data_IF_609890263936
#
_entry.id   IF_609890263936
#
_cell.length_a   1.000
_cell.length_b   1.000
_cell.length_c   1.000
_cell.angle_alpha   90.00
_cell.angle_beta   90.00
_cell.angle_gamma   90.00
#
_symmetry.space_group_name_H-M   'P 1'
#
loop_
_entity.id
_entity.type
_entity.pdbx_description
1 polymer ?
#
# COMPACT_ATOMS: atom_id res chain seq x y z
N UNK A 1 6.57 -3.55 -5.13
CA UNK A 1 5.27 -3.74 -4.61
C UNK A 1 4.50 -3.22 -5.68
N UNK A 2 3.23 -3.17 -5.60
CA UNK A 2 2.12 -3.05 -6.49
C UNK A 2 0.67 -2.52 -5.27
N UNK A 3 0.00 -1.42 -6.32
CA UNK A 3 -1.24 -1.24 -5.37
C UNK A 3 -2.60 -0.99 -6.51
N UNK A 4 -3.40 -1.70 -5.93
CA UNK A 4 -4.52 -1.44 -7.46
C UNK A 4 -5.27 -0.53 -6.31
N UNK A 5 -5.35 0.45 -6.82
CA UNK A 5 -6.48 1.91 -6.31
C UNK A 5 -7.83 1.32 -6.94
N UNK A 6 -7.93 0.41 -7.64
CA UNK A 6 -9.03 0.36 -8.02
C UNK A 6 -10.54 -0.04 -6.49
N UNK A 7 -9.52 -0.77 -6.01
CA UNK A 7 -9.74 -2.01 -4.74
C UNK A 7 -9.35 -1.30 -3.32
N UNK A 8 -9.04 0.10 -3.17
CA UNK A 8 -8.23 0.39 -2.07
C UNK A 8 -9.26 1.20 -1.94
N UNK A 9 -9.98 1.07 -0.48
CA UNK A 9 -11.06 1.85 -0.11
C UNK A 9 -10.64 3.04 0.99
N UNK A 10 -9.48 3.27 1.06
CA UNK A 10 -8.62 4.59 1.45
C UNK A 10 -8.99 4.01 3.28
N UNK A 11 -8.51 3.27 3.90
CA UNK A 11 -8.33 2.63 5.37
C UNK A 11 -7.02 2.82 5.70
N UNK A 12 -6.16 3.50 5.39
CA UNK A 12 -4.64 4.05 5.73
C UNK A 12 -4.02 2.98 6.45
N UNK A 13 -4.51 1.75 7.21
CA UNK A 13 -3.64 0.63 7.85
C UNK A 13 -2.25 0.21 7.11
N UNK A 14 -2.52 0.42 6.03
CA UNK A 14 -1.30 0.22 5.25
C UNK A 14 0.12 1.07 5.13
N UNK A 15 -0.72 2.06 5.75
CA UNK A 15 0.37 3.43 5.97
C UNK A 15 0.93 3.44 7.02
N UNK A 16 0.12 2.72 8.28
CA UNK A 16 1.13 2.54 9.79
C UNK A 16 1.27 1.59 9.56
N UNK A 17 1.04 1.03 9.30
CA UNK A 17 1.87 -0.46 9.34
C UNK A 17 3.72 -0.70 8.34
N UNK A 18 3.54 0.25 7.23
CA UNK A 18 4.85 0.17 7.10
C UNK A 18 6.02 0.83 7.71
N UNK A 19 6.95 0.22 8.31
CA UNK A 19 8.10 0.23 9.25
C UNK A 19 9.06 1.30 8.61
N UNK A 20 8.99 1.95 7.03
CA UNK A 20 9.78 2.42 6.23
C UNK A 20 9.41 3.19 5.41
N UNK A 21 7.72 3.71 6.26
CA UNK A 21 7.15 4.84 5.26
C UNK A 21 7.09 5.20 4.44
N UNK A 22 7.13 4.03 3.51
CA UNK A 22 6.96 3.55 2.22
C UNK A 22 5.57 4.63 1.21
N UNK A 23 4.55 4.50 2.07
CA UNK A 23 2.80 4.69 1.65
C UNK A 23 2.40 5.79 2.34
N UNK A 24 1.83 6.33 1.61
CA UNK A 24 0.75 7.81 1.75
C UNK A 24 -0.42 7.84 1.41
N UNK A 25 -1.62 8.11 2.13
CA UNK A 25 -2.79 8.40 1.32
C UNK A 25 -2.41 9.71 0.60
N UNK A 26 -3.53 9.68 -0.81
CA UNK A 26 -3.58 10.67 -1.68
C UNK A 26 -5.14 11.18 -1.92
N UNK A 27 -5.46 11.99 -2.75
CA UNK A 27 -6.82 12.55 -2.79
C UNK A 27 -7.17 11.97 -4.40
N UNK A 28 -8.00 10.96 -4.08
CA UNK A 28 -8.78 10.61 -5.44
C UNK A 28 -10.41 11.05 -5.53
N UNK A 29 -10.74 11.79 -5.54
CA UNK A 29 -12.55 12.12 -6.16
C UNK A 29 -13.41 10.94 -6.50
N UNK A 30 -12.85 10.39 -7.67
CA UNK A 30 -13.09 8.59 -8.05
C UNK A 30 -13.69 7.96 -6.92
N UNK A 31 -13.39 7.96 -6.16
CA UNK A 31 -13.42 6.96 -4.70
C UNK A 31 -14.28 7.20 -3.86
N UNK A 32 -14.90 6.70 -2.72
CA UNK A 32 -16.41 6.90 -1.79
C UNK A 32 -15.51 7.42 -0.85
N UNK A 33 -14.47 7.20 -0.52
CA UNK A 33 -13.71 7.52 0.76
C UNK A 33 -12.58 8.68 0.10
N UNK A 34 -12.92 8.99 -1.14
CA UNK A 34 -12.16 10.59 -1.54
C UNK A 34 -10.46 10.09 -1.14
N UNK A 35 -10.01 8.78 -0.99
CA UNK A 35 -8.33 8.91 -0.92
C UNK A 35 -8.18 7.27 -1.58
N UNK A 36 -6.94 7.60 -1.92
CA UNK A 36 -6.27 6.20 -2.23
C UNK A 36 -4.93 6.00 -1.38
N UNK A 37 -4.24 4.88 -0.98
CA UNK A 37 -2.87 4.81 -0.81
C UNK A 37 -1.91 4.41 -2.28
N UNK A 38 -0.76 4.96 -2.37
CA UNK A 38 0.32 5.28 -2.88
C UNK A 38 1.81 5.49 -2.46
N UNK A 39 2.61 4.65 -3.33
CA UNK A 39 3.98 4.38 -2.67
C UNK A 39 4.53 6.00 -3.15
N UNK A 40 4.87 6.66 -2.69
CA UNK A 40 5.73 7.81 -2.50
C UNK A 40 7.35 7.92 -2.23
N UNK A 41 7.66 6.50 -1.54
CA UNK A 41 9.61 6.10 -1.34
C UNK A 41 9.40 4.92 -1.93
N UNK A 42 9.16 4.35 -3.19
CA UNK A 42 9.23 2.67 -3.22
C UNK A 42 10.56 2.39 -3.44
N UNK A 43 11.54 2.94 -3.53
CA UNK A 43 12.75 2.89 -3.41
C UNK A 43 12.91 1.86 -1.70
N UNK A 44 12.54 2.52 -0.81
CA UNK A 44 12.78 2.25 0.66
C UNK A 44 12.14 1.22 0.53
N UNK A 45 11.11 0.42 0.11
CA UNK A 45 10.54 -0.68 0.50
C UNK A 45 11.56 -1.92 0.73
N UNK A 46 11.52 -2.35 1.68
CA UNK A 46 12.39 -3.80 2.28
C UNK A 46 11.69 -5.02 1.67
N UNK A 47 10.29 -4.71 0.62
CA UNK A 47 9.99 -5.85 0.51
C UNK A 47 9.12 -7.07 1.83
N UNK A 48 9.30 -6.49 2.75
CA UNK A 48 8.52 -6.87 4.15
C UNK A 48 7.55 -7.43 4.36
N UNK A 49 6.42 -7.23 3.26
CA UNK A 49 4.84 -8.12 3.05
C UNK A 49 3.92 -6.96 4.75
N UNK A 50 3.92 -6.50 5.36
CA UNK A 50 3.37 -6.02 6.65
C UNK A 50 2.15 -4.95 5.69
N UNK A 51 2.16 -4.17 4.93
CA UNK A 51 1.31 -3.37 4.36
C UNK A 51 0.51 -4.39 3.27
N UNK A 52 0.62 -5.41 2.81
CA UNK A 52 -0.08 -6.71 2.36
C UNK A 52 -0.98 -7.32 3.04
N UNK A 53 -0.39 -7.65 4.26
CA UNK A 53 -0.92 -8.54 5.28
C UNK A 53 -2.24 -8.07 6.00
N UNK A 54 -2.03 -6.43 5.96
CA UNK A 54 -2.80 -5.21 7.04
C UNK A 54 -4.23 -5.14 6.08
N UNK A 55 -3.52 -5.36 5.12
CA UNK A 55 -4.69 -4.68 3.70
C UNK A 55 -5.88 -5.80 3.88
N UNK A 56 -7.30 -5.02 3.85
CA UNK A 56 -8.55 -6.09 4.39
C UNK A 56 -9.03 -6.63 2.86
N UNK A 57 -8.85 -5.57 1.51
CA UNK A 57 -9.25 -5.41 0.44
C UNK A 57 -8.67 -5.95 -0.50
N UNK A 58 -7.22 -6.83 0.13
CA UNK A 58 -6.19 -7.55 -1.05
C UNK A 58 -5.44 -6.47 -2.30
N UNK A 59 -5.71 -5.43 -1.84
CA UNK A 59 -5.11 -3.95 -2.79
C UNK A 59 -3.53 -3.88 -3.04
N UNK A 60 -3.09 -4.47 -1.99
CA UNK A 60 -1.54 -4.43 -2.31
C UNK A 60 -0.82 -5.71 -2.46
N UNK A 61 0.10 -5.78 -3.34
CA UNK A 61 0.98 -7.27 -3.11
C UNK A 61 2.64 -6.50 -3.24
N UNK A 62 3.80 -7.21 -2.92
CA UNK A 62 4.58 -7.49 -2.13
C UNK A 62 5.22 -8.37 -2.94
N UNK A 63 6.21 -8.18 -3.88
CA UNK A 63 6.85 -9.80 -4.50
C UNK A 63 8.35 -9.85 -3.76
N UNK A 64 8.39 -10.97 -3.01
CA UNK A 64 9.10 -11.27 -2.43
C UNK A 64 10.69 -11.85 -3.17
N UNK A 65 11.48 -10.90 -3.45
CA UNK A 65 12.22 -11.67 -4.59
C UNK A 65 12.73 -12.66 -2.97
N UNK A 66 12.79 -14.02 -2.89
CA UNK A 66 13.74 -15.04 -2.49
C UNK A 66 15.24 -14.67 -3.10
N UNK A 67 16.11 -14.42 -2.07
CA UNK A 67 17.73 -14.22 -2.53
C UNK A 67 17.85 -16.20 -2.67
N UNK A 68 18.16 -16.55 -4.00
CA UNK A 68 18.23 -17.80 -4.03
C UNK A 68 19.70 -18.12 -3.47
#
# INVERSE_FOLDING_TARGET
MQINQSLCTGCELCVHACPQFVLQMTADASRIAGMVAVAVNPDMCSGCGQCEDVCPDLCISVQITAVA
#
